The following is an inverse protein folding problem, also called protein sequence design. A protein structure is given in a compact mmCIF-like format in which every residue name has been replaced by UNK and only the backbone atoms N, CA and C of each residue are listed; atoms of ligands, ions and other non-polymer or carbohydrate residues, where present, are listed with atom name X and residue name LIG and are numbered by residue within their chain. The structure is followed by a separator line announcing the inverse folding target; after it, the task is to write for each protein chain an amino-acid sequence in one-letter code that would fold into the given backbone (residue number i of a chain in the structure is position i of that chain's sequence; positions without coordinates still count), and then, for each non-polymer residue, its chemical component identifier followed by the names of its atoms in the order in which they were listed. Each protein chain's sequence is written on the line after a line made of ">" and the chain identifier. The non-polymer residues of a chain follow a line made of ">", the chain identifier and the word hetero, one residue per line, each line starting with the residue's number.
data_IF_806832158309
#
_entry.id   IF_806832158309
#
_cell.length_a   1.000
_cell.length_b   1.000
_cell.length_c   1.000
_cell.angle_alpha   90.00
_cell.angle_beta   90.00
_cell.angle_gamma   90.00
#
_symmetry.space_group_name_H-M   'P 1'
#
loop_
_entity.id
_entity.type
_entity.pdbx_description
1 polymer ?
#
# COMPACT_ATOMS: atom_id res chain seq x y z
N UNK A 1 -15.11 25.47 36.58
CA UNK A 1 -14.52 25.00 35.77
C UNK A 1 -15.16 23.73 34.59
N UNK A 2 -15.27 23.99 33.57
CA UNK A 2 -14.65 23.93 32.10
C UNK A 2 -15.27 22.68 31.65
N UNK A 3 -16.33 22.14 30.57
CA UNK A 3 -15.86 22.22 29.29
C UNK A 3 -14.95 21.28 28.83
N UNK A 4 -15.38 20.03 28.20
CA UNK A 4 -15.53 20.44 26.54
C UNK A 4 -15.89 19.07 26.24
N UNK A 5 -16.68 19.55 24.66
CA UNK A 5 -17.19 19.03 23.56
C UNK A 5 -17.22 17.50 22.94
N UNK A 6 -18.03 17.29 22.48
CA UNK A 6 -18.00 16.27 21.34
C UNK A 6 -19.50 16.05 20.12
N UNK A 7 -19.26 16.19 19.83
CA UNK A 7 -19.91 15.97 17.74
C UNK A 7 -21.23 14.99 18.35
N UNK A 8 -22.21 15.28 17.82
CA UNK A 8 -22.96 14.53 17.20
C UNK A 8 -23.27 14.85 15.83
N UNK A 9 -23.37 13.77 14.60
CA UNK A 9 -24.09 14.00 13.71
C UNK A 9 -25.66 13.34 13.84
N UNK A 10 -27.04 13.79 13.36
CA UNK A 10 -28.03 13.20 13.30
C UNK A 10 -28.68 13.98 12.06
N UNK A 11 -28.83 13.12 11.08
CA UNK A 11 -30.11 13.25 9.74
C UNK A 11 -31.08 13.45 10.49
N UNK A 12 -31.74 14.53 9.80
CA UNK A 12 -33.01 14.50 9.99
C UNK A 12 -33.41 15.34 8.54
N UNK A 13 -33.58 14.03 7.70
CA UNK A 13 -34.86 14.74 6.16
C UNK A 13 -36.27 14.81 6.89
N UNK A 14 -36.86 15.70 7.31
CA UNK A 14 -37.95 16.07 6.36
C UNK A 14 -38.44 17.38 7.29
N UNK A 15 -38.40 18.77 6.32
CA UNK A 15 -39.14 19.42 6.02
C UNK A 15 -39.01 20.58 4.74
N UNK A 16 -40.27 20.25 4.15
CA UNK A 16 -40.06 21.42 2.71
C UNK A 16 -39.67 22.41 3.17
N UNK A 17 -38.46 23.26 2.60
CA UNK A 17 -38.10 24.76 2.81
C UNK A 17 -37.02 25.56 1.90
N UNK A 18 -37.36 26.27 0.67
CA UNK A 18 -35.92 26.11 -0.21
C UNK A 18 -35.04 26.79 -0.11
N UNK A 19 -34.28 25.68 -0.04
CA UNK A 19 -32.62 26.14 -0.03
C UNK A 19 -32.18 26.60 -1.47
N UNK A 20 -32.75 28.23 -1.84
CA UNK A 20 -31.77 28.58 -2.65
C UNK A 20 -31.11 29.92 -2.19
N UNK A 21 -30.02 29.82 -1.32
CA UNK A 21 -29.35 30.95 -1.33
C UNK A 21 -27.57 30.43 -1.34
N UNK A 22 -27.17 29.69 -2.33
CA UNK A 22 -25.73 30.28 -2.83
C UNK A 22 -25.44 30.04 -4.07
N UNK A 23 -26.71 30.30 -5.22
CA UNK A 23 -26.22 30.41 -6.89
C UNK A 23 -26.72 32.19 -7.43
N UNK A 24 -26.93 33.33 -6.70
CA UNK A 24 -26.86 34.72 -6.84
C UNK A 24 -25.66 35.22 -7.50
N UNK A 25 -24.98 34.56 -6.82
CA UNK A 25 -23.09 35.74 -7.07
C UNK A 25 -22.97 35.75 -8.80
N UNK A 26 -23.12 34.57 -9.43
CA UNK A 26 -22.58 34.73 -10.92
C UNK A 26 -24.04 34.75 -11.86
N UNK A 27 -24.91 34.63 -11.34
CA UNK A 27 -26.34 35.21 -11.93
C UNK A 27 -26.10 36.63 -12.72
N UNK A 28 -25.61 37.58 -12.33
CA UNK A 28 -26.15 38.76 -12.43
C UNK A 28 -25.31 39.78 -13.36
N UNK A 29 -24.40 38.70 -14.03
CA UNK A 29 -23.11 39.47 -15.42
C UNK A 29 -23.94 39.38 -16.49
N UNK A 30 -24.94 37.87 -16.55
CA UNK A 30 -25.34 37.99 -17.92
C UNK A 30 -26.47 38.52 -17.60
N UNK A 31 -27.45 38.51 -16.81
CA UNK A 31 -28.52 39.73 -16.66
C UNK A 31 -28.32 40.72 -16.75
N UNK A 32 -27.65 41.76 -16.77
CA UNK A 32 -26.85 42.65 -17.00
C UNK A 32 -26.72 43.01 -18.93
N UNK A 33 -26.33 41.81 -19.23
CA UNK A 33 -25.44 42.02 -20.93
C UNK A 33 -27.04 41.86 -21.48
N UNK A 34 -27.93 40.81 -21.10
CA UNK A 34 -29.21 40.80 -21.74
C UNK A 34 -29.82 42.26 -21.92
N UNK A 35 -30.08 42.73 -20.30
CA UNK A 35 -30.52 44.20 -20.42
C UNK A 35 -30.45 45.31 -21.45
N UNK A 36 -28.98 45.00 -21.81
CA UNK A 36 -28.09 45.85 -22.71
C UNK A 36 -29.06 44.90 -24.34
N UNK A 37 -29.20 44.23 -24.47
CA UNK A 37 -29.11 43.39 -25.37
C UNK A 37 -30.76 43.49 -26.17
N UNK A 38 -31.61 44.01 -24.75
CA UNK A 38 -32.93 44.12 -24.88
C UNK A 38 -33.14 45.71 -24.57
N UNK A 39 -32.32 46.55 -24.62
CA UNK A 39 -32.62 48.11 -24.81
C UNK A 39 -33.04 48.99 -23.77
N UNK A 40 -33.20 48.12 -22.22
CA UNK A 40 -33.26 48.29 -21.20
C UNK A 40 -32.69 49.35 -20.67
N UNK A 41 -32.18 50.60 -21.04
CA UNK A 41 -31.32 51.09 -20.44
C UNK A 41 -31.24 51.56 -19.27
N UNK A 42 -32.14 52.38 -18.58
CA UNK A 42 -32.60 52.61 -17.22
C UNK A 42 -32.28 51.62 -16.17
N UNK A 43 -32.46 50.66 -16.30
CA UNK A 43 -32.12 48.88 -15.38
C UNK A 43 -31.17 48.68 -15.74
N UNK A 44 -30.80 48.62 -16.79
CA UNK A 44 -29.29 48.43 -17.00
C UNK A 44 -28.14 49.45 -16.23
N UNK A 45 -28.39 50.44 -16.87
CA UNK A 45 -27.75 51.61 -15.44
C UNK A 45 -28.14 51.74 -14.11
N UNK A 46 -28.95 51.15 -13.66
CA UNK A 46 -29.31 50.85 -12.36
C UNK A 46 -28.70 49.52 -11.39
N UNK A 47 -28.57 48.26 -12.35
CA UNK A 47 -27.85 47.33 -12.41
C UNK A 47 -26.14 47.24 -12.07
N UNK A 48 -25.33 48.82 -13.30
CA UNK A 48 -24.02 48.60 -13.37
C UNK A 48 -23.77 49.86 -12.32
N UNK A 49 -24.56 50.42 -11.86
CA UNK A 49 -24.38 51.21 -10.71
C UNK A 49 -24.23 50.68 -9.08
N UNK A 50 -24.88 49.50 -9.17
CA UNK A 50 -24.81 48.93 -7.86
C UNK A 50 -23.64 47.93 -8.17
N UNK A 51 -23.45 47.37 -9.54
CA UNK A 51 -22.10 46.79 -9.80
C UNK A 51 -20.55 47.52 -9.55
N UNK A 52 -20.44 48.78 -9.90
CA UNK A 52 -19.67 49.66 -9.63
C UNK A 52 -19.30 50.08 -7.60
N UNK A 53 -20.43 49.96 -7.52
CA UNK A 53 -20.18 50.07 -5.58
C UNK A 53 -19.52 48.43 -5.39
N UNK A 54 -19.82 47.27 -6.02
CA UNK A 54 -19.02 46.22 -5.42
C UNK A 54 -17.63 45.88 -5.58
N UNK A 55 -17.39 46.56 -7.07
CA UNK A 55 -15.87 46.61 -7.75
C UNK A 55 -15.88 48.03 -8.32
N UNK A 56 -15.41 49.21 -8.14
CA UNK A 56 -14.96 50.28 -8.69
C UNK A 56 -13.66 50.22 -8.93
N UNK A 57 -13.03 49.71 -9.39
CA UNK A 57 -11.93 49.38 -10.06
C UNK A 57 -11.95 48.48 -11.55
N UNK A 58 -13.17 48.23 -11.82
CA UNK A 58 -13.34 47.42 -13.09
C UNK A 58 -13.54 48.90 -14.38
N UNK A 59 -12.77 49.29 -15.34
CA UNK A 59 -13.08 50.32 -16.09
C UNK A 59 -14.08 49.63 -17.23
N UNK A 60 -14.70 48.46 -17.59
CA UNK A 60 -15.78 47.51 -17.99
C UNK A 60 -17.01 47.94 -17.64
N UNK A 61 -17.24 48.21 -16.35
CA UNK A 61 -18.90 48.93 -15.81
C UNK A 61 -18.72 50.04 -15.68
N UNK A 62 -17.74 50.92 -15.71
CA UNK A 62 -17.93 52.40 -16.36
C UNK A 62 -18.08 52.57 -17.67
N UNK A 63 -17.39 51.76 -18.53
CA UNK A 63 -17.98 51.84 -19.90
C UNK A 63 -19.53 51.61 -20.45
N UNK A 64 -19.58 50.15 -19.52
CA UNK A 64 -21.32 49.74 -20.27
C UNK A 64 -22.33 50.73 -19.45
N UNK A 65 -21.82 51.18 -18.52
CA UNK A 65 -22.69 52.43 -17.67
C UNK A 65 -22.72 53.67 -18.50
N UNK A 66 -21.90 54.11 -19.14
CA UNK A 66 -21.52 54.86 -20.29
C UNK A 66 -22.42 55.10 -21.16
N UNK A 67 -22.33 53.63 -21.67
CA UNK A 67 -22.94 53.05 -23.14
C UNK A 67 -24.68 53.57 -22.77
N UNK A 68 -25.03 52.95 -21.52
CA UNK A 68 -26.89 53.60 -21.49
C UNK A 68 -26.84 54.83 -21.17
N UNK A 69 -25.76 55.73 -20.60
CA UNK A 69 -26.54 57.31 -20.42
C UNK A 69 -26.66 57.83 -21.54
N UNK A 70 -25.39 57.18 -22.51
CA UNK A 70 -25.57 57.82 -24.08
C UNK A 70 -26.77 57.80 -24.67
N UNK A 71 -27.14 56.64 -24.68
CA UNK A 71 -28.19 56.16 -24.74
C UNK A 71 -29.40 57.00 -24.41
N UNK A 72 -29.50 57.30 -23.08
CA UNK A 72 -30.42 57.71 -22.41
C UNK A 72 -30.24 59.14 -22.46
N UNK A 73 -29.50 60.24 -23.71
CA UNK A 73 -29.28 61.19 -23.47
C UNK A 73 -28.61 61.93 -22.57
N UNK A 74 -28.26 61.35 -21.36
CA UNK A 74 -27.77 61.65 -19.91
C UNK A 74 -26.49 62.50 -20.55
N UNK A 75 -25.75 63.12 -21.45
CA UNK A 75 -24.12 62.82 -21.60
C UNK A 75 -23.47 63.75 -20.71
N UNK A 76 -23.67 64.38 -19.81
CA UNK A 76 -22.55 64.78 -18.77
C UNK A 76 -22.65 63.29 -17.95
N UNK A 77 -23.15 62.44 -17.44
CA UNK A 77 -22.94 61.31 -16.35
C UNK A 77 -22.38 60.20 -17.54
N UNK A 78 -22.61 60.21 -18.45
CA UNK A 78 -21.99 59.37 -19.89
C UNK A 78 -20.48 60.12 -20.14
N UNK A 79 -20.21 61.41 -19.98
CA UNK A 79 -18.33 61.64 -19.98
C UNK A 79 -17.98 61.49 -18.84
N UNK A 80 -18.75 61.42 -17.41
CA UNK A 80 -17.84 61.23 -16.44
C UNK A 80 -16.98 59.42 -16.21
N UNK A 81 -18.32 58.85 -16.62
CA UNK A 81 -18.26 57.88 -16.55
C UNK A 81 -16.82 56.71 -17.71
N UNK A 82 -17.18 57.90 -19.17
CA UNK A 82 -15.80 57.29 -19.73
C UNK A 82 -14.59 58.42 -19.54
N UNK A 83 -14.63 59.23 -18.61
CA UNK A 83 -13.57 59.60 -18.29
C UNK A 83 -13.03 58.60 -17.39
N UNK A 84 -13.59 58.46 -16.23
CA UNK A 84 -13.27 57.36 -15.32
C UNK A 84 -12.99 55.96 -15.81
N UNK A 85 -13.13 55.75 -16.98
CA UNK A 85 -12.90 54.60 -17.79
C UNK A 85 -11.82 54.75 -18.07
N UNK A 86 -11.41 55.91 -18.71
CA UNK A 86 -9.83 56.18 -19.19
C UNK A 86 -8.79 56.04 -18.47
N UNK A 87 -9.66 56.75 -16.90
CA UNK A 87 -8.77 56.93 -16.17
C UNK A 87 -8.16 55.65 -14.97
N UNK A 88 -8.75 54.75 -15.30
CA UNK A 88 -8.88 53.43 -14.56
C UNK A 88 -8.10 52.12 -15.35
N UNK A 89 -8.07 52.33 -16.61
CA UNK A 89 -7.49 51.92 -17.65
C UNK A 89 -7.10 52.58 -18.98
N UNK A 90 -6.10 53.60 -19.13
CA UNK A 90 -6.14 53.95 -20.39
C UNK A 90 -5.41 53.38 -21.69
N UNK A 91 -5.22 52.15 -21.50
CA UNK A 91 -5.12 50.91 -22.48
C UNK A 91 -6.77 50.43 -23.31
N UNK A 92 -7.74 50.92 -22.41
CA UNK A 92 -8.98 50.92 -22.65
C UNK A 92 -9.63 51.14 -23.87
N UNK A 93 -9.18 51.06 -25.17
CA UNK A 93 -9.88 51.13 -26.27
C UNK A 93 -11.79 51.92 -26.10
N UNK A 94 -12.23 50.96 -25.34
CA UNK A 94 -13.62 51.46 -25.40
C UNK A 94 -13.89 52.39 -24.51
N UNK A 95 -12.82 52.81 -23.69
CA UNK A 95 -13.14 54.18 -22.53
C UNK A 95 -13.15 55.38 -23.77
N UNK A 96 -12.32 55.30 -24.79
CA UNK A 96 -12.09 56.57 -25.52
C UNK A 96 -13.28 56.13 -26.79
N UNK A 97 -13.50 55.23 -27.04
CA UNK A 97 -14.67 55.04 -27.65
C UNK A 97 -16.22 55.91 -27.21
N UNK A 98 -16.73 55.58 -25.90
CA UNK A 98 -17.73 56.33 -25.02
C UNK A 98 -17.26 57.76 -25.25
N UNK A 99 -16.43 58.23 -24.77
CA UNK A 99 -15.98 59.49 -24.47
C UNK A 99 -15.74 60.20 -25.45
N UNK A 100 -15.53 59.95 -26.85
CA UNK A 100 -15.59 60.19 -28.29
C UNK A 100 -17.24 60.46 -28.52
N UNK A 101 -17.90 58.81 -28.44
CA UNK A 101 -19.17 59.46 -28.73
C UNK A 101 -19.99 60.27 -28.16
N UNK A 102 -20.05 60.47 -26.75
CA UNK A 102 -20.58 62.10 -25.81
C UNK A 102 -20.22 63.04 -26.42
N UNK A 103 -18.63 63.41 -26.57
CA UNK A 103 -18.43 64.66 -27.19
C UNK A 103 -19.01 64.90 -28.50
N UNK A 104 -19.36 64.06 -29.51
CA UNK A 104 -19.76 63.89 -30.94
C UNK A 104 -21.29 64.29 -30.59
N UNK A 105 -21.77 63.65 -29.95
CA UNK A 105 -23.13 63.68 -29.50
C UNK A 105 -23.65 65.12 -28.74
N UNK A 106 -22.36 65.77 -27.93
CA UNK A 106 -22.56 67.29 -27.31
C UNK A 106 -21.96 68.48 -28.51
N UNK A 107 -22.31 68.16 -29.90
CA UNK A 107 -21.60 68.89 -31.17
C UNK A 107 -20.01 69.23 -30.79
N UNK A 108 -19.30 68.92 -29.92
CA UNK A 108 -17.85 69.16 -29.61
C UNK A 108 -17.13 68.07 -30.55
N UNK A 109 -16.83 68.50 -31.96
CA UNK A 109 -16.67 67.62 -32.93
C UNK A 109 -14.97 67.50 -33.17
N UNK A 110 -14.64 68.52 -32.41
CA UNK A 110 -12.97 68.55 -32.42
C UNK A 110 -12.73 67.90 -31.50
N UNK A 111 -13.02 67.99 -30.23
CA UNK A 111 -12.53 67.33 -29.14
C UNK A 111 -13.03 65.57 -29.31
N UNK A 112 -14.19 65.52 -29.94
CA UNK A 112 -14.41 63.63 -30.17
C UNK A 112 -13.24 63.45 -31.07
N UNK A 113 -12.49 64.10 -31.97
CA UNK A 113 -11.91 63.67 -33.26
C UNK A 113 -10.37 63.50 -32.47
N UNK A 114 -10.12 64.54 -31.72
CA UNK A 114 -8.52 63.98 -30.77
C UNK A 114 -9.04 62.85 -30.06
N UNK A 115 -10.32 62.72 -29.34
CA UNK A 115 -10.35 61.77 -28.54
C UNK A 115 -9.93 60.19 -28.90
N UNK A 116 -10.73 60.47 -30.67
CA UNK A 116 -10.98 59.17 -31.04
C UNK A 116 -9.44 58.56 -31.69
N UNK A 117 -8.65 59.52 -31.74
CA UNK A 117 -7.34 59.66 -32.36
C UNK A 117 -6.67 58.98 -31.72
N UNK A 118 -7.06 59.54 -29.92
CA UNK A 118 -6.24 59.21 -29.18
C UNK A 118 -6.10 57.32 -28.66
N UNK A 119 -7.46 57.08 -28.97
CA UNK A 119 -8.13 55.43 -28.77
C UNK A 119 -7.54 54.73 -30.22
N UNK A 120 -7.48 55.39 -31.02
CA UNK A 120 -6.87 54.17 -31.93
C UNK A 120 -5.51 53.65 -31.61
N UNK A 121 -4.64 54.03 -30.77
CA UNK A 121 -3.73 53.73 -30.69
C UNK A 121 -3.90 52.21 -29.56
N UNK A 122 -4.74 51.71 -29.41
CA UNK A 122 -5.08 50.47 -27.91
C UNK A 122 -5.92 49.71 -28.62
N UNK A 123 -6.02 48.58 -28.80
CA UNK A 123 -6.63 47.27 -28.67
C UNK A 123 -7.08 47.27 -30.23
N UNK A 124 -8.29 45.94 -29.71
CA UNK A 124 -8.41 45.07 -31.35
C UNK A 124 -10.01 46.14 -31.83
N UNK A 125 -10.54 47.32 -31.23
CA UNK A 125 -11.90 47.86 -31.69
C UNK A 125 -11.50 49.16 -32.63
N UNK A 126 -10.17 49.18 -33.45
CA UNK A 126 -9.98 50.21 -34.06
C UNK A 126 -10.95 50.60 -35.18
N UNK A 127 -11.73 49.39 -35.61
CA UNK A 127 -12.77 49.39 -36.83
C UNK A 127 -13.88 50.67 -36.49
N UNK A 128 -14.29 50.47 -35.63
CA UNK A 128 -15.19 51.04 -34.99
C UNK A 128 -15.39 52.60 -34.44
N UNK A 129 -13.60 52.80 -33.84
CA UNK A 129 -13.40 54.23 -33.68
C UNK A 129 -13.21 54.70 -35.00
N UNK A 130 -12.67 54.11 -35.99
CA UNK A 130 -12.28 54.63 -37.19
C UNK A 130 -14.05 55.37 -37.98
N UNK A 131 -15.06 54.24 -37.70
CA UNK A 131 -16.26 54.53 -38.36
C UNK A 131 -16.48 55.83 -37.85
N UNK A 132 -16.69 56.23 -36.25
CA UNK A 132 -16.66 57.63 -35.21
C UNK A 132 -16.05 58.56 -35.83
N UNK A 133 -14.88 58.16 -36.30
CA UNK A 133 -14.01 59.25 -36.47
C UNK A 133 -14.20 59.69 -38.07
N UNK A 134 -14.49 58.86 -39.14
CA UNK A 134 -15.27 59.61 -40.04
C UNK A 134 -16.34 59.90 -40.31
N UNK A 135 -17.40 59.73 -39.10
CA UNK A 135 -18.72 60.86 -38.91
C UNK A 135 -17.95 62.09 -38.44
N UNK A 136 -17.29 62.17 -37.72
CA UNK A 136 -17.07 63.52 -36.96
C UNK A 136 -16.46 64.31 -37.93
N UNK A 137 -15.60 63.47 -38.94
CA UNK A 137 -15.01 64.50 -39.91
C UNK A 137 -15.86 64.70 -41.13
N UNK A 138 -16.67 63.71 -41.33
CA UNK A 138 -17.82 64.61 -42.05
C UNK A 138 -18.44 65.76 -41.48
N UNK A 139 -18.79 65.68 -40.51
CA UNK A 139 -19.65 66.89 -39.69
C UNK A 139 -19.05 68.08 -39.46
N UNK A 140 -17.28 67.83 -39.62
CA UNK A 140 -16.53 69.25 -39.32
C UNK A 140 -16.41 69.73 -40.70
N UNK A 141 -16.09 68.62 -42.00
CA UNK A 141 -16.10 69.47 -43.58
C UNK A 141 -17.92 69.85 -43.65
N UNK A 142 -18.92 69.04 -43.53
CA UNK A 142 -20.13 70.16 -43.44
C UNK A 142 -20.36 71.73 -43.14
N UNK A 143 -19.58 72.04 -41.47
CA UNK A 143 -19.55 73.11 -41.43
C UNK A 143 -18.35 73.91 -41.73
N UNK A 144 -17.43 73.30 -42.56
CA UNK A 144 -16.25 74.01 -43.38
C UNK A 144 -16.79 74.57 -44.40
N UNK A 145 -16.59 75.69 -44.55
CA UNK A 145 -16.96 76.67 -45.87
C UNK A 145 -15.61 77.02 -46.71
N UNK A 146 -14.51 76.41 -46.39
CA UNK A 146 -12.70 76.60 -46.88
C UNK A 146 -12.19 75.48 -47.49
N UNK A 147 -12.41 75.54 -48.92
CA UNK A 147 -11.98 74.28 -49.79
C UNK A 147 -10.50 73.89 -49.25
N UNK A 148 -9.32 74.89 -48.70
CA UNK A 148 -8.13 74.17 -48.33
C UNK A 148 -8.11 73.13 -47.42
N UNK A 149 -8.60 73.56 -46.02
CA UNK A 149 -8.96 72.74 -44.80
C UNK A 149 -10.14 71.85 -45.07
N UNK A 150 -10.47 71.50 -46.21
CA UNK A 150 -11.09 70.30 -46.97
C UNK A 150 -9.77 69.12 -47.09
N UNK A 151 -9.04 70.01 -47.87
CA UNK A 151 -7.76 68.86 -48.69
C UNK A 151 -6.76 68.49 -47.74
N UNK A 152 -6.74 69.06 -47.18
CA UNK A 152 -5.64 68.86 -46.03
C UNK A 152 -5.90 67.51 -44.99
N UNK A 153 -7.79 67.61 -44.65
CA UNK A 153 -8.07 66.82 -43.99
C UNK A 153 -8.51 65.42 -44.66
N UNK A 154 -8.66 65.74 -45.58
CA UNK A 154 -9.28 64.49 -46.71
C UNK A 154 -7.73 63.08 -46.48
N UNK A 155 -6.65 63.78 -46.76
CA UNK A 155 -5.51 63.17 -46.66
C UNK A 155 -5.23 62.42 -45.37
N UNK A 156 -5.64 63.69 -44.32
CA UNK A 156 -5.66 63.15 -42.75
C UNK A 156 -6.41 61.26 -43.00
N UNK A 157 -7.30 61.67 -43.26
CA UNK A 157 -8.60 60.19 -43.94
C UNK A 157 -8.31 59.28 -44.33
N UNK A 158 -7.58 59.44 -45.26
CA UNK A 158 -6.63 58.49 -46.34
C UNK A 158 -5.49 57.90 -45.75
N UNK A 159 -4.75 58.62 -45.24
CA UNK A 159 -3.56 57.99 -44.07
C UNK A 159 -4.39 57.09 -43.25
N UNK A 160 -4.90 57.28 -42.19
CA UNK A 160 -5.39 56.63 -41.51
C UNK A 160 -6.29 55.04 -41.70
N UNK A 161 -7.15 55.37 -43.20
CA UNK A 161 -7.93 54.40 -43.80
C UNK A 161 -7.03 53.29 -43.79
N UNK A 162 -5.85 53.72 -44.65
CA UNK A 162 -4.73 53.03 -44.69
C UNK A 162 -3.99 52.01 -43.94
N UNK A 163 -3.91 52.61 -42.56
CA UNK A 163 -3.40 51.82 -41.66
C UNK A 163 -4.03 51.27 -41.02
N UNK A 164 -5.95 51.69 -40.60
CA UNK A 164 -7.04 50.32 -40.40
C UNK A 164 -6.94 49.18 -41.48
N UNK A 165 -6.84 49.31 -43.27
CA UNK A 165 -6.77 48.12 -43.78
C UNK A 165 -5.85 47.30 -43.76
N UNK A 166 -4.05 47.94 -43.46
CA UNK A 166 -3.06 47.15 -42.62
C UNK A 166 -2.82 46.05 -41.49
N UNK A 167 -3.59 46.99 -40.76
CA UNK A 167 -3.79 45.90 -39.32
C UNK A 167 -5.24 44.99 -39.19
N UNK A 168 -6.15 45.23 -40.41
CA UNK A 168 -6.92 44.76 -40.22
C UNK A 168 -6.19 42.98 -41.14
N UNK A 169 -5.69 43.17 -42.14
CA UNK A 169 -4.94 42.25 -43.03
C UNK A 169 -3.74 41.24 -41.86
N UNK A 170 -3.28 41.93 -41.14
CA UNK A 170 -2.17 41.61 -40.34
C UNK A 170 -3.36 40.61 -39.16
N UNK A 171 -4.81 41.02 -38.91
CA UNK A 171 -4.97 40.51 -37.74
C UNK A 171 -6.05 39.30 -38.56
N UNK A 172 -6.10 39.11 -39.87
CA UNK A 172 -6.84 37.88 -40.68
C UNK A 172 -5.73 36.87 -40.71
N UNK A 173 -3.97 37.32 -41.12
CA UNK A 173 -3.28 36.27 -41.20
C UNK A 173 -3.14 35.73 -39.58
N UNK A 174 -3.21 36.29 -38.42
CA UNK A 174 -3.02 35.69 -37.64
C UNK A 174 -4.32 34.82 -37.18
N UNK A 175 -5.47 34.89 -38.01
CA UNK A 175 -6.79 33.72 -37.37
C UNK A 175 -6.42 32.88 -38.25
N UNK A 176 -5.95 33.03 -39.64
CA UNK A 176 -5.66 31.63 -40.56
C UNK A 176 -4.56 30.86 -39.47
N UNK A 177 -3.44 31.06 -38.65
CA UNK A 177 -2.27 30.71 -38.10
C UNK A 177 -3.03 29.93 -36.63
N UNK A 178 -4.21 30.67 -36.16
CA UNK A 178 -4.91 30.42 -35.23
C UNK A 178 -5.99 29.34 -35.87
N UNK A 179 -6.06 29.33 -36.47
CA UNK A 179 -6.91 28.23 -37.18
C UNK A 179 -6.16 26.61 -37.85
N UNK A 180 -5.10 27.02 -38.22
CA UNK A 180 -4.07 25.93 -38.58
C UNK A 180 -3.66 24.94 -37.04
N UNK A 181 -3.17 25.67 -36.02
CA UNK A 181 -2.63 25.27 -35.28
C UNK A 181 -3.94 24.77 -34.13
N UNK A 182 -5.10 25.30 -34.25
CA UNK A 182 -6.52 24.19 -34.22
C UNK A 182 -6.60 23.21 -34.33
N UNK A 183 -6.42 22.95 -35.33
CA UNK A 183 -6.74 21.60 -36.26
C UNK A 183 -5.55 20.58 -36.00
N UNK A 184 -4.07 20.62 -35.59
CA UNK A 184 -3.11 20.39 -35.40
C UNK A 184 -3.08 19.96 -34.30
N UNK A 185 -3.79 20.82 -33.30
CA UNK A 185 -4.51 20.14 -31.52
C UNK A 185 -5.37 19.28 -31.73
N UNK A 186 -6.24 19.27 -32.43
CA UNK A 186 -7.61 18.37 -32.34
C UNK A 186 -6.82 16.89 -33.30
N UNK A 187 -6.37 17.05 -33.73
CA UNK A 187 -5.29 15.68 -34.85
C UNK A 187 -4.80 14.80 -33.66
N UNK A 188 -3.70 15.81 -32.78
CA UNK A 188 -3.04 15.40 -31.64
C UNK A 188 -3.85 15.13 -30.27
N UNK A 189 -4.84 15.94 -29.98
CA UNK A 189 -5.74 14.81 -29.09
C UNK A 189 -6.60 14.02 -29.57
N UNK A 190 -6.84 13.58 -30.76
CA UNK A 190 -7.38 12.18 -31.26
C UNK A 190 -6.14 11.45 -31.06
N UNK A 191 -5.12 11.85 -31.67
CA UNK A 191 -4.04 10.38 -31.61
C UNK A 191 -3.59 10.11 -30.20
N UNK A 192 -3.58 10.81 -29.30
CA UNK A 192 -3.35 10.91 -27.66
C UNK A 192 -4.40 9.78 -27.51
N UNK A 193 -5.83 10.22 -27.11
CA UNK A 193 -6.73 9.43 -27.57
C UNK A 193 -6.82 7.71 -27.92
N UNK A 194 -6.27 7.59 -28.87
CA UNK A 194 -6.28 6.43 -29.05
C UNK A 194 -5.06 5.33 -28.87
N UNK A 195 -4.10 6.51 -28.16
CA UNK A 195 -2.97 5.71 -27.43
C UNK A 195 -3.24 5.08 -26.38
N UNK A 196 -4.14 6.19 -25.77
CA UNK A 196 -4.73 5.72 -24.83
C UNK A 196 -5.54 4.58 -24.37
N UNK A 197 -6.66 5.00 -25.33
CA UNK A 197 -7.11 3.61 -25.65
C UNK A 197 -6.38 2.36 -25.56
N UNK A 198 -5.41 2.38 -26.83
CA UNK A 198 -4.31 1.21 -27.00
C UNK A 198 -4.02 0.46 -25.72
N UNK A 199 -3.15 1.68 -24.66
CA UNK A 199 -2.62 1.58 -23.49
C UNK A 199 -3.50 0.62 -22.45
N UNK A 200 -4.49 1.48 -22.70
CA UNK A 200 -5.88 0.57 -21.59
C UNK A 200 -6.27 -0.58 -21.69
N UNK A 201 -6.41 -0.65 -23.24
CA UNK A 201 -7.02 -2.77 -23.49
C UNK A 201 -5.83 -3.18 -23.08
N UNK A 202 -4.33 -3.21 -23.33
CA UNK A 202 -3.23 -3.93 -22.89
C UNK A 202 -3.38 -4.23 -21.98
N UNK A 203 -3.92 -3.31 -21.20
CA UNK A 203 -2.96 -3.21 -19.40
C UNK A 203 -4.46 -4.34 -18.93
N UNK A 204 -5.43 -3.92 -19.21
CA UNK A 204 -6.53 -5.00 -19.15
C UNK A 204 -6.50 -6.25 -19.45
N UNK A 205 -5.68 -6.19 -20.75
CA UNK A 205 -5.27 -8.11 -20.98
C UNK A 205 -4.30 -8.71 -20.16
N UNK A 206 -3.24 -8.00 -19.42
CA UNK A 206 -2.34 -8.64 -18.77
C UNK A 206 -2.85 -8.37 -17.28
N UNK A 207 -3.40 -7.54 -17.21
CA UNK A 207 -4.61 -7.87 -15.46
C UNK A 207 -4.88 -9.36 -15.36
N UNK A 208 -6.08 -9.44 -16.60
CA UNK A 208 -6.29 -11.12 -17.01
C UNK A 208 -5.51 -12.06 -17.03
N UNK A 209 -4.39 -11.96 -18.05
CA UNK A 209 -3.62 -13.40 -17.96
C UNK A 209 -3.04 -13.07 -16.55
N UNK A 210 -2.76 -12.31 -16.15
CA UNK A 210 -2.10 -12.53 -14.49
C UNK A 210 -2.54 -13.18 -13.43
N UNK A 211 -3.80 -12.76 -13.59
CA UNK A 211 -5.29 -13.21 -12.79
C UNK A 211 -5.22 -14.76 -12.99
N UNK A 212 -5.18 -15.21 -14.06
CA UNK A 212 -5.38 -16.10 -14.40
C UNK A 212 -4.05 -16.99 -13.97
N UNK A 213 -2.71 -16.73 -14.05
CA UNK A 213 -1.91 -17.67 -13.83
C UNK A 213 -1.69 -17.74 -12.04
N UNK A 214 -2.15 -16.68 -11.33
CA UNK A 214 -2.18 -16.12 -10.18
C UNK A 214 -2.95 -17.54 -9.08
N UNK A 215 -4.19 -17.35 -9.77
CA UNK A 215 -5.38 -18.64 -9.84
C UNK A 215 -4.60 -20.17 -9.97
N UNK A 216 -3.87 -20.04 -10.80
CA UNK A 216 -3.64 -21.57 -11.16
C UNK A 216 -2.43 -21.91 -10.15
N UNK A 217 -1.37 -20.84 -10.03
CA UNK A 217 -0.44 -21.02 -8.85
C UNK A 217 -1.45 -21.66 -7.11
N UNK A 218 -2.17 -20.58 -7.04
CA UNK A 218 -2.94 -21.08 -5.73
C UNK A 218 -3.88 -22.28 -5.74
N UNK A 219 -4.14 -22.86 -6.55
CA UNK A 219 -4.41 -23.93 -6.93
C UNK A 219 -3.69 -25.67 -6.72
N UNK A 220 -2.01 -24.99 -7.42
CA UNK A 220 -1.33 -25.64 -7.37
C UNK A 220 -0.91 -25.73 -5.23
N UNK A 221 -0.80 -24.36 -4.79
CA UNK A 221 0.05 -24.42 -3.55
C UNK A 221 -1.17 -24.82 -2.78
N UNK A 222 -2.63 -25.06 -2.55
CA UNK A 222 -3.07 -25.74 -2.21
C UNK A 222 -3.57 -26.98 -1.97
N UNK A 223 -3.08 -27.39 -3.54
CA UNK A 223 -2.37 -29.10 -3.43
C UNK A 223 -1.59 -29.54 -2.96
N UNK A 224 -0.48 -28.54 -2.90
CA UNK A 224 0.49 -28.84 -2.34
C UNK A 224 0.64 -29.12 -0.26
N UNK A 225 -0.18 -27.87 -0.18
CA UNK A 225 -0.38 -27.69 1.67
C UNK A 225 -1.53 -29.52 1.72
N UNK A 226 -2.53 -29.53 0.98
CA UNK A 226 -2.85 -30.57 1.49
C UNK A 226 -2.04 -31.91 1.32
N UNK A 227 -1.32 -32.04 0.46
CA UNK A 227 0.12 -33.44 0.31
C UNK A 227 0.75 -33.08 1.65
N UNK A 228 1.03 -32.18 1.84
CA UNK A 228 1.99 -31.53 3.21
C UNK A 228 1.47 -32.29 4.34
N UNK A 229 0.18 -32.09 4.37
CA UNK A 229 -0.49 -32.82 5.69
C UNK A 229 -0.86 -34.14 5.76
N UNK A 230 -0.86 -34.47 4.72
CA UNK A 230 -0.97 -36.42 4.19
C UNK A 230 0.26 -36.71 5.50
N UNK A 231 1.34 -36.15 4.63
CA UNK A 231 2.59 -36.46 4.60
C UNK A 231 2.56 -36.30 6.61
N UNK A 232 2.36 -35.17 7.01
CA UNK A 232 2.70 -35.23 8.53
C UNK A 232 1.64 -35.69 9.41
N UNK A 233 0.51 -36.15 9.02
CA UNK A 233 -0.43 -37.05 9.53
C UNK A 233 0.08 -39.23 9.68
N UNK A 234 1.20 -39.19 8.21
CA UNK A 234 1.47 -39.62 8.19
C UNK A 234 3.13 -40.05 9.01
N UNK A 235 3.82 -39.41 9.28
CA UNK A 235 4.97 -39.68 9.79
C UNK A 235 4.56 -39.68 11.43
N UNK A 236 3.56 -38.63 11.95
CA UNK A 236 3.24 -38.61 13.48
C UNK A 236 2.32 -40.53 13.80
N UNK A 237 1.95 -40.94 12.77
CA UNK A 237 1.48 -42.43 13.36
C UNK A 237 3.09 -43.38 13.47
N UNK A 238 3.75 -42.86 12.13
CA UNK A 238 5.16 -43.95 11.98
C UNK A 238 5.90 -43.17 13.73
N UNK A 239 5.99 -42.25 14.12
CA UNK A 239 6.27 -42.20 15.46
C UNK A 239 5.75 -42.57 16.75
N UNK A 240 4.07 -42.86 16.93
CA UNK A 240 3.78 -43.66 17.45
C UNK A 240 3.88 -44.84 17.58
N UNK A 241 3.75 -45.45 16.48
CA UNK A 241 4.45 -46.64 15.79
C UNK A 241 5.94 -47.08 16.58
N UNK A 242 7.28 -46.52 16.31
CA UNK A 242 8.24 -46.33 16.83
C UNK A 242 8.20 -46.24 18.36
N UNK A 243 7.56 -45.41 18.81
CA UNK A 243 7.20 -45.42 20.13
C UNK A 243 6.76 -46.64 20.75
N UNK A 244 5.41 -47.10 20.56
CA UNK A 244 5.23 -49.01 21.14
C UNK A 244 6.27 -49.55 20.96
N UNK A 245 7.45 -49.76 19.60
CA UNK A 245 8.20 -50.64 19.85
C UNK A 245 9.22 -50.35 20.37
N UNK A 246 9.58 -49.43 20.85
CA UNK A 246 10.42 -48.72 22.21
C UNK A 246 10.00 -49.56 23.09
N UNK A 247 8.97 -49.42 23.86
CA UNK A 247 7.99 -49.86 24.90
C UNK A 247 7.93 -51.03 24.99
N UNK A 248 8.34 -51.86 24.00
CA UNK A 248 7.93 -53.57 23.54
C UNK A 248 9.26 -53.91 23.64
N UNK A 249 10.57 -53.09 23.00
CA UNK A 249 11.66 -53.85 23.60
C UNK A 249 12.44 -53.78 24.78
N UNK A 250 11.99 -52.34 25.34
CA UNK A 250 12.32 -52.40 26.86
C UNK A 250 11.92 -52.87 27.58
N UNK A 251 10.78 -53.54 27.56
CA UNK A 251 9.95 -54.71 28.26
C UNK A 251 10.82 -55.87 28.00
N UNK A 252 11.08 -56.17 27.11
CA UNK A 252 12.05 -57.27 26.62
C UNK A 252 12.72 -57.52 27.00
N UNK A 253 13.97 -56.25 27.30
CA UNK A 253 15.52 -56.28 27.92
C UNK A 253 15.28 -56.55 29.37
N UNK A 254 14.34 -56.07 30.13
CA UNK A 254 13.60 -55.92 31.27
C UNK A 254 13.54 -57.94 31.52
N UNK A 255 12.79 -58.15 31.16
CA UNK A 255 12.54 -59.88 31.33
C UNK A 255 13.84 -60.67 30.38
N UNK A 256 14.95 -59.99 29.87
CA UNK A 256 16.01 -60.56 29.57
C UNK A 256 16.65 -60.56 30.58
N UNK A 257 16.88 -58.92 31.51
CA UNK A 257 17.55 -58.87 32.66
C UNK A 257 17.49 -60.24 33.85
N UNK A 258 15.99 -60.11 33.99
CA UNK A 258 15.68 -60.61 34.92
C UNK A 258 15.85 -62.02 34.75
N UNK A 259 15.64 -62.66 33.44
CA UNK A 259 16.20 -64.39 33.48
C UNK A 259 17.04 -64.63 33.37
N UNK A 260 18.30 -63.55 32.99
CA UNK A 260 19.80 -63.41 33.01
C UNK A 260 20.32 -63.83 34.77
N UNK A 261 19.63 -62.79 35.77
CA UNK A 261 19.48 -62.78 37.28
C UNK A 261 19.00 -63.75 37.68
N UNK A 262 18.40 -64.84 37.37
CA UNK A 262 17.84 -65.59 37.86
C UNK A 262 18.95 -67.02 37.57
N UNK A 263 19.33 -67.23 36.31
CA UNK A 263 20.23 -67.99 35.94
C UNK A 263 21.94 -67.84 36.47
N UNK A 264 21.95 -66.54 36.99
CA UNK A 264 23.10 -66.59 37.87
C UNK A 264 23.32 -66.72 39.33
N UNK A 265 21.73 -66.54 39.90
CA UNK A 265 21.70 -67.32 40.61
C UNK A 265 21.64 -68.37 40.83
N UNK A 266 20.83 -69.40 40.23
CA UNK A 266 21.37 -70.74 39.76
C UNK A 266 22.29 -71.23 39.25
N UNK A 267 23.48 -70.82 38.97
CA UNK A 267 24.46 -71.20 38.70
C UNK A 267 25.53 -70.81 40.03
N UNK A 268 25.18 -69.51 40.55
CA UNK A 268 25.73 -69.70 42.09
C UNK A 268 25.82 -70.38 42.89
N UNK A 269 24.10 -71.09 42.98
CA UNK A 269 23.50 -72.57 44.05
C UNK A 269 24.40 -73.75 43.32
N UNK A 270 24.26 -73.83 42.27
CA UNK A 270 25.20 -74.84 41.48
C UNK A 270 26.45 -74.93 41.92
N UNK A 271 27.59 -74.03 41.80
CA UNK A 271 28.39 -73.89 42.21
C UNK A 271 28.89 -74.06 43.58
N UNK A 272 27.88 -73.55 45.08
CA UNK A 272 27.95 -73.63 45.88
C UNK A 272 27.98 -74.89 46.50
N UNK A 273 26.98 -76.20 45.93
CA UNK A 273 26.98 -77.34 45.97
C UNK A 273 28.18 -77.98 45.65
N UNK A 274 29.20 -77.49 44.67
CA UNK A 274 30.18 -78.32 43.95
C UNK A 274 31.38 -78.06 44.67
N UNK A 275 31.01 -76.91 45.81
CA UNK A 275 32.34 -76.46 47.27
C UNK A 275 32.26 -77.13 47.98
N UNK A 276 31.06 -78.17 48.26
CA UNK A 276 31.27 -79.27 49.17
C UNK A 276 32.23 -80.35 49.08
N UNK A 277 31.54 -80.89 47.73
CA UNK A 277 32.25 -81.93 47.18
C UNK A 277 34.15 -81.70 46.77
N UNK A 278 34.23 -80.67 47.23
CA UNK A 278 35.83 -80.06 47.00
C UNK A 278 36.41 -80.73 48.35
N UNK A 279 37.57 -81.55 48.57
CA UNK A 279 38.60 -81.77 49.48
C UNK A 279 39.26 -80.78 50.23
N UNK A 280 39.16 -80.17 51.03
CA UNK A 280 40.11 -78.86 51.89
C UNK A 280 41.50 -78.95 51.77
N UNK A 281 42.30 -80.26 51.55
CA UNK A 281 43.17 -80.20 51.47
C UNK A 281 44.12 -79.86 49.91
N UNK A 282 43.18 -81.31 48.96
CA UNK A 282 43.95 -81.15 47.87
C UNK A 282 43.06 -80.26 46.74
N UNK A 283 42.00 -79.87 47.09
CA UNK A 283 41.23 -78.82 46.58
C UNK A 283 40.60 -79.67 44.83
N UNK A 284 40.56 -80.88 45.37
CA UNK A 284 39.92 -81.49 43.93
C UNK A 284 38.45 -82.15 44.74
N UNK A 285 37.82 -82.73 44.09
CA UNK A 285 36.60 -83.14 44.24
C UNK A 285 37.25 -84.76 44.76
N UNK A 286 36.43 -85.35 45.84
CA UNK A 286 36.33 -86.05 46.84
C UNK A 286 36.75 -87.44 46.02
N UNK A 287 36.68 -88.28 45.94
CA UNK A 287 36.61 -89.65 45.40
C UNK A 287 36.54 -90.82 46.66
N UNK A 288 37.08 -90.67 47.93
CA UNK A 288 36.76 -91.36 48.96
C UNK A 288 36.45 -90.28 50.36
N UNK A 289 35.16 -89.41 50.75
CA UNK A 289 35.38 -88.54 51.58
C UNK A 289 35.63 -89.34 53.05
N UNK A 290 36.02 -89.28 54.27
CA UNK A 290 36.52 -89.20 55.43
C UNK A 290 35.92 -88.01 56.22
N UNK A 291 35.40 -88.86 57.40
CA UNK A 291 35.63 -86.95 58.59
C UNK A 291 36.56 -87.28 59.69
N UNK A 292 36.95 -86.39 59.71
CA UNK A 292 37.91 -86.25 60.68
C UNK A 292 37.41 -85.96 61.97
N UNK A 293 37.87 -85.75 63.39
CA UNK A 293 37.41 -85.83 64.79
C UNK A 293 36.63 -83.88 64.56
N UNK A 294 37.01 -83.07 63.88
CA UNK A 294 36.84 -81.85 63.61
C UNK A 294 35.32 -81.83 63.12
N UNK A 295 34.91 -83.14 62.34
CA UNK A 295 33.71 -82.74 61.82
C UNK A 295 33.70 -82.48 59.92
N UNK A 296 34.95 -81.92 60.26
CA UNK A 296 35.26 -82.37 58.40
C UNK A 296 35.68 -82.89 57.94
N UNK A 297 35.52 -83.02 56.56
CA UNK A 297 35.38 -84.20 55.47
C UNK A 297 36.56 -84.26 54.80
N UNK A 298 37.55 -85.09 54.04
CA UNK A 298 38.92 -85.11 53.47
C UNK A 298 38.68 -86.11 52.83
N UNK A 299 39.69 -86.32 51.58
CA UNK A 299 40.20 -86.99 50.69
C UNK A 299 41.02 -88.20 51.50
N UNK A 300 40.71 -89.37 51.88
CA UNK A 300 41.36 -90.41 52.46
C UNK A 300 42.38 -90.65 52.62
N UNK A 301 43.40 -90.68 51.47
CA UNK A 301 44.65 -91.02 50.87
C UNK A 301 45.32 -89.06 51.52
N UNK A 302 44.67 -88.07 51.27
CA UNK A 302 45.41 -86.79 51.49
C UNK A 302 45.24 -86.33 53.27
N UNK A 303 43.78 -86.54 54.12
CA UNK A 303 43.59 -86.52 55.54
C UNK A 303 45.19 -87.41 55.97
N UNK A 304 44.89 -88.74 55.53
CA UNK A 304 45.68 -89.71 56.37
C UNK A 304 47.30 -89.53 56.35
N UNK A 305 48.08 -88.98 55.10
CA UNK A 305 48.88 -88.01 55.03
C UNK A 305 49.54 -87.28 55.92
N UNK A 306 48.25 -86.46 56.18
CA UNK A 306 48.41 -84.62 57.21
C UNK A 306 48.36 -85.73 58.40
N UNK A 307 47.91 -86.73 58.29
CA UNK A 307 48.19 -86.85 60.46
C UNK A 307 49.39 -87.97 60.34
N UNK A 308 50.30 -88.30 59.41
CA UNK A 308 51.60 -88.91 59.88
C UNK A 308 52.47 -87.43 60.53
N UNK A 309 52.17 -86.91 60.07
CA UNK A 309 53.13 -85.36 60.66
C UNK A 309 52.38 -84.51 61.54
N UNK A 310 51.02 -84.43 61.67
CA UNK A 310 50.23 -83.41 62.49
C UNK A 310 49.02 -84.19 63.22
N UNK A 311 48.69 -83.76 64.52
CA UNK A 311 47.78 -83.99 65.43
C UNK A 311 46.88 -82.59 65.39
N UNK A 312 46.73 -82.04 64.37
CA UNK A 312 45.63 -80.87 64.14
C UNK A 312 45.38 -81.29 63.18
N UNK A 313 43.60 -80.09 62.90
CA UNK A 313 43.00 -79.99 62.09
C UNK A 313 43.53 -79.29 60.76
N UNK A 314 43.25 -79.68 59.70
CA UNK A 314 44.01 -79.35 58.26
C UNK A 314 43.48 -77.85 58.02
N UNK A 315 42.04 -77.96 58.56
CA UNK A 315 41.03 -76.86 58.53
C UNK A 315 41.05 -75.55 59.31
N UNK A 316 41.33 -75.89 60.60
CA UNK A 316 41.04 -75.29 61.84
C UNK A 316 42.22 -74.77 62.47
N UNK A 317 43.45 -75.58 62.18
CA UNK A 317 44.64 -75.77 63.22
C UNK A 317 44.74 -76.17 63.99
N UNK A 318 43.37 -76.66 64.86
CA UNK A 318 43.20 -76.54 66.36
C UNK A 318 43.25 -78.47 66.39
N UNK A 319 43.89 -78.58 67.52
CA UNK A 319 44.15 -80.38 67.95
C UNK A 319 43.05 -81.16 67.63
N UNK A 320 42.98 -82.40 67.48
CA UNK A 320 42.32 -83.10 67.12
C UNK A 320 41.74 -84.12 68.30
N UNK A 321 40.84 -84.27 68.76
CA UNK A 321 40.29 -85.26 69.83
C UNK A 321 40.68 -86.41 69.64
N UNK A 322 40.64 -87.42 68.36
CA UNK A 322 40.96 -88.44 68.03
C UNK A 322 41.91 -88.39 66.55
N UNK A 323 42.46 -89.31 66.41
CA UNK A 323 43.09 -89.22 65.01
C UNK A 323 42.77 -90.61 63.93
N UNK A 324 41.20 -91.22 64.30
CA UNK A 324 39.98 -91.76 63.76
C UNK A 324 39.78 -91.33 62.70
N UNK A 325 39.71 -91.87 61.50
CA UNK A 325 39.04 -91.63 60.34
C UNK A 325 37.49 -92.19 60.43
N UNK A 326 36.24 -91.45 60.13
CA UNK A 326 34.99 -92.56 60.04
C UNK A 326 34.67 -91.71 58.58
N UNK A 327 34.43 -92.82 57.46
CA UNK A 327 34.10 -93.18 56.02
C UNK A 327 33.12 -92.35 55.67
N UNK A 328 32.77 -91.58 55.11
CA UNK A 328 31.36 -90.54 54.97
C UNK A 328 30.74 -91.15 53.69
N UNK A 329 30.05 -92.45 54.25
CA UNK A 329 29.62 -93.07 52.42
C UNK A 329 27.90 -92.67 52.04
N UNK A 330 27.58 -91.51 53.16
CA UNK A 330 26.09 -90.29 52.59
C UNK A 330 27.15 -89.37 51.31
N UNK A 331 28.16 -88.50 51.62
CA UNK A 331 28.80 -87.80 50.93
C UNK A 331 29.28 -88.85 49.79
N UNK A 332 30.01 -89.69 50.04
CA UNK A 332 30.41 -90.83 48.72
C UNK A 332 29.50 -90.43 47.34
N UNK A 333 28.12 -91.28 47.99
CA UNK A 333 26.89 -91.42 47.07
C UNK A 333 26.47 -90.42 46.62
N UNK A 334 26.20 -89.27 47.28
CA UNK A 334 26.39 -87.68 46.94
C UNK A 334 26.75 -87.40 45.41
N UNK A 335 28.60 -87.29 45.85
CA UNK A 335 29.57 -86.92 45.00
C UNK A 335 29.18 -87.97 43.88
N UNK A 336 29.23 -89.11 43.80
CA UNK A 336 29.21 -89.88 42.35
C UNK A 336 27.99 -89.66 41.71
N UNK A 337 26.39 -89.67 42.33
CA UNK A 337 25.13 -89.46 41.93
C UNK A 337 25.68 -87.61 40.86
N UNK A 338 25.83 -86.86 41.55
CA UNK A 338 26.78 -85.49 40.76
C UNK A 338 27.41 -85.51 40.07
N UNK A 339 28.79 -86.25 39.59
CA UNK A 339 29.36 -86.67 38.77
C UNK A 339 28.36 -87.62 37.46
N UNK A 340 27.96 -88.49 38.18
CA UNK A 340 26.99 -88.65 36.83
C UNK A 340 26.07 -88.01 35.45
N UNK A 341 25.51 -86.93 36.39
CA UNK A 341 24.18 -85.84 36.38
C UNK A 341 25.44 -85.13 35.07
N UNK A 342 26.37 -84.97 35.96
CA UNK A 342 26.99 -83.69 34.52
C UNK A 342 28.15 -84.24 33.98
N UNK A 343 27.42 -85.82 33.15
CA UNK A 343 28.47 -86.25 32.34
C UNK A 343 30.17 -86.09 32.31
N UNK A 344 30.30 -86.35 33.62
CA UNK A 344 31.93 -86.30 33.89
C UNK A 344 32.07 -87.41 34.65
N UNK A 345 33.05 -88.36 33.89
CA UNK A 345 33.10 -89.87 33.68
C UNK A 345 33.77 -90.04 35.28
N UNK A 346 33.27 -90.94 36.08
CA UNK A 346 34.13 -91.21 37.72
C UNK A 346 35.80 -91.14 37.14
#
# INVERSE_FOLDING_TARGET
>A
MESDTHITLLAISSHVGPFVLVSSRYSSSHDRQELLSQGKWEEAAAQFTEAIKMNPTDPKNFSDRAKCHIKLNVLAKGLEDADRCIELDPTFCKGYLRKGDVQLLNHNYEGAMATYLAGLKYGPQKAYIHDRLKRCVEHIIEMANDSAAKEELVKEIEYLRNELQKSMDEAEEFKEEASDERLRRSELEQMVKALGDSCTSRVEQLIIEHGRLLQEANKHNANLERQLSEYREHNANLEDQLSEYGEHNANLERQLSECRGDFERLLSIQNRIQTHFICPISQEVMHDPHIAADGHTYEAQEISHWLVEHNTSPMTNLPLEHIELTPNHTLRSAIQEWCQHQNMAP
#
